data_IF_351009443953
#
_entry.id   IF_351009443953
#
_cell.length_a   1.000
_cell.length_b   1.000
_cell.length_c   1.000
_cell.angle_alpha   90.00
_cell.angle_beta   90.00
_cell.angle_gamma   90.00
#
_symmetry.space_group_name_H-M   'P 1'
#
loop_
_entity.id
_entity.type
_entity.pdbx_description
1 polymer ?
#
# COMPACT_ATOMS: atom_id res chain seq x y z
N UNK A 1 19.75 -64.20 -23.53
CA UNK A 1 20.53 -63.44 -22.94
C UNK A 1 20.02 -61.74 -23.11
N UNK A 2 18.91 -61.60 -22.03
CA UNK A 2 18.37 -60.91 -22.06
C UNK A 2 19.41 -59.68 -21.45
N UNK A 3 19.18 -58.60 -22.52
CA UNK A 3 19.78 -57.46 -21.96
C UNK A 3 18.29 -56.55 -20.76
N UNK A 4 19.34 -56.78 -19.39
CA UNK A 4 18.53 -55.57 -18.48
C UNK A 4 18.24 -54.32 -18.49
N UNK A 5 16.76 -53.68 -18.65
CA UNK A 5 16.41 -52.20 -18.15
C UNK A 5 16.54 -52.26 -16.86
N UNK A 6 17.10 -51.46 -16.47
CA UNK A 6 17.35 -50.98 -14.98
C UNK A 6 16.27 -49.70 -15.15
N UNK A 7 15.03 -49.33 -14.15
CA UNK A 7 14.60 -48.58 -13.83
C UNK A 7 14.84 -47.65 -12.67
N UNK A 8 15.38 -45.91 -13.20
CA UNK A 8 15.75 -45.36 -11.91
C UNK A 8 14.31 -44.31 -11.72
N UNK A 9 13.62 -45.47 -10.58
CA UNK A 9 12.18 -44.35 -10.29
C UNK A 9 13.03 -43.04 -9.41
N UNK A 10 13.20 -42.22 -10.65
CA UNK A 10 12.93 -40.75 -9.83
C UNK A 10 11.90 -39.88 -8.52
N UNK A 11 12.65 -40.38 -7.35
CA UNK A 11 11.62 -39.69 -6.46
C UNK A 11 11.41 -38.36 -5.76
N UNK A 12 10.58 -37.99 -6.85
CA UNK A 12 9.81 -36.18 -6.26
C UNK A 12 10.02 -36.08 -4.90
N UNK A 13 11.08 -35.08 -4.53
CA UNK A 13 10.58 -34.21 -3.71
C UNK A 13 9.71 -33.20 -3.48
N UNK A 14 8.98 -33.05 -3.02
CA UNK A 14 8.07 -31.58 -3.17
C UNK A 14 8.40 -30.62 -2.50
N UNK A 15 8.62 -29.86 -2.98
CA UNK A 15 9.41 -28.31 -2.87
C UNK A 15 8.65 -27.67 -2.30
N UNK A 16 9.17 -28.05 -1.02
CA UNK A 16 8.56 -27.38 0.44
C UNK A 16 9.10 -25.80 0.09
N UNK A 17 8.01 -24.70 0.02
CA UNK A 17 8.20 -23.83 0.01
C UNK A 17 8.70 -22.90 1.13
N UNK A 18 8.74 -22.15 1.85
CA UNK A 18 8.87 -21.57 3.08
C UNK A 18 7.94 -20.60 3.35
N UNK A 19 6.74 -20.92 4.14
CA UNK A 19 5.37 -20.32 4.28
C UNK A 19 5.84 -18.36 4.67
N UNK A 20 5.16 -17.81 4.03
CA UNK A 20 5.04 -16.38 3.42
C UNK A 20 4.08 -16.14 4.82
N UNK A 21 5.06 -15.19 5.96
CA UNK A 21 4.23 -15.07 6.86
C UNK A 21 2.98 -14.25 6.82
N UNK A 22 1.56 -14.96 6.82
CA UNK A 22 0.49 -14.83 7.12
C UNK A 22 0.09 -13.88 8.06
N UNK A 23 0.67 -12.19 7.75
CA UNK A 23 -0.18 -11.60 8.61
C UNK A 23 -1.61 -10.43 8.19
N UNK A 24 -2.84 -11.88 7.95
CA UNK A 24 -3.72 -11.01 8.22
C UNK A 24 -4.36 -10.79 9.41
N UNK A 25 -4.05 -9.80 10.52
CA UNK A 25 -4.47 -9.51 11.59
C UNK A 25 -6.40 -9.45 11.14
N UNK A 26 -7.02 -10.50 11.93
CA UNK A 26 -8.56 -10.65 11.66
C UNK A 26 -8.92 -10.03 13.07
N UNK A 27 -9.64 -8.99 12.98
CA UNK A 27 -9.87 -8.29 14.49
C UNK A 27 -11.10 -8.71 14.26
N UNK A 28 -11.17 -9.69 15.77
CA UNK A 28 -12.66 -10.26 15.72
C UNK A 28 -13.14 -9.07 16.63
N UNK A 29 -14.39 -8.96 15.33
CA UNK A 29 -15.68 -8.08 15.79
C UNK A 29 -16.49 -9.28 16.08
N UNK A 30 -17.02 -9.47 17.05
CA UNK A 30 -18.15 -10.36 17.51
C UNK A 30 -19.36 -9.28 16.77
N UNK A 31 -20.33 -10.19 15.56
CA UNK A 31 -21.02 -9.57 14.99
C UNK A 31 -22.27 -8.57 15.92
N UNK A 32 -22.50 -7.38 16.44
CA UNK A 32 -23.60 -7.24 17.02
C UNK A 32 -24.96 -7.52 16.63
N UNK A 33 -25.92 -8.49 17.13
CA UNK A 33 -26.94 -9.02 16.60
C UNK A 33 -27.91 -8.24 16.31
N UNK A 34 -28.39 -7.18 15.30
CA UNK A 34 -29.41 -6.29 15.36
C UNK A 34 -30.27 -7.42 13.94
N UNK A 35 -31.60 -7.00 14.66
CA UNK A 35 -32.98 -7.70 14.52
C UNK A 35 -33.06 -7.71 12.69
N UNK A 36 -33.59 -8.64 11.80
CA UNK A 36 -33.32 -8.25 10.55
C UNK A 36 -35.07 -7.78 10.49
N UNK A 37 -35.22 -6.40 9.92
CA UNK A 37 -36.56 -6.69 9.12
C UNK A 37 -36.18 -6.81 7.79
N UNK A 38 -37.18 -7.69 7.43
CA UNK A 38 -37.32 -8.48 5.80
C UNK A 38 -37.83 -7.25 4.91
N UNK A 39 -37.53 -6.77 3.52
CA UNK A 39 -38.01 -6.44 2.53
C UNK A 39 -37.08 -5.59 2.10
N UNK A 40 -36.70 -5.33 1.11
CA UNK A 40 -37.12 -5.78 -0.58
C UNK A 40 -35.45 -5.66 -1.15
N UNK A 41 -35.56 -6.69 -2.48
CA UNK A 41 -34.17 -6.77 -3.26
C UNK A 41 -34.23 -5.62 -4.19
N UNK A 42 -33.18 -4.53 -3.67
CA UNK A 42 -32.83 -3.84 -4.97
C UNK A 42 -31.85 -4.20 -5.42
N UNK A 43 -31.90 -4.23 -6.95
CA UNK A 43 -31.22 -4.50 -7.78
C UNK A 43 -29.98 -3.90 -7.54
N UNK A 44 -28.94 -4.32 -7.91
CA UNK A 44 -27.65 -4.02 -7.82
C UNK A 44 -27.27 -3.04 -9.35
N UNK A 45 -27.69 -1.96 -9.16
CA UNK A 45 -27.02 -0.69 -10.08
C UNK A 45 -25.71 -0.71 -10.36
N UNK A 46 -24.67 -1.29 -11.31
CA UNK A 46 -23.61 -0.79 -11.09
C UNK A 46 -23.53 0.44 -11.47
N UNK A 47 -22.13 0.85 -10.48
CA UNK A 47 -22.19 2.48 -10.63
C UNK A 47 -21.83 2.72 -12.34
N UNK A 48 -22.27 3.42 -12.96
CA UNK A 48 -22.11 4.05 -13.89
C UNK A 48 -21.25 5.13 -14.30
N UNK A 49 -20.35 4.84 -14.17
CA UNK A 49 -18.88 6.07 -14.03
C UNK A 49 -19.00 6.90 -15.08
N UNK A 50 -20.09 7.45 -15.28
CA UNK A 50 -19.94 8.45 -16.70
C UNK A 50 -18.56 9.69 -16.54
N UNK A 51 -17.54 9.13 -18.17
CA UNK A 51 -16.19 9.75 -18.07
C UNK A 51 -16.92 11.21 -18.07
N UNK A 52 -18.36 11.80 -18.06
CA UNK A 52 -18.68 13.38 -18.08
C UNK A 52 -18.51 13.74 -16.83
N UNK A 53 -19.18 12.59 -15.92
CA UNK A 53 -19.17 13.25 -14.48
C UNK A 53 -17.79 13.65 -13.66
N UNK A 54 -16.69 12.83 -13.89
CA UNK A 54 -15.76 13.03 -13.29
C UNK A 54 -15.02 14.47 -13.57
N UNK A 55 -15.20 14.54 -14.76
CA UNK A 55 -14.33 16.67 -14.55
C UNK A 55 -15.24 17.51 -13.78
N UNK A 56 -16.50 17.21 -13.83
CA UNK A 56 -17.62 18.06 -13.62
C UNK A 56 -17.56 17.73 -11.61
N UNK A 57 -17.30 16.32 -11.26
CA UNK A 57 -16.86 16.19 -9.74
C UNK A 57 -15.88 17.00 -9.44
N UNK A 58 -14.84 16.99 -9.85
CA UNK A 58 -13.46 17.70 -9.99
C UNK A 58 -13.72 19.19 -10.17
N UNK A 59 -14.28 19.61 -10.65
CA UNK A 59 -14.63 21.15 -11.31
C UNK A 59 -15.45 21.34 -9.80
N UNK A 60 -16.46 20.74 -9.63
CA UNK A 60 -17.03 21.04 -8.19
C UNK A 60 -16.08 21.11 -6.68
N UNK A 61 -15.15 20.26 -6.68
CA UNK A 61 -14.41 19.78 -5.29
C UNK A 61 -13.60 20.64 -5.48
N UNK A 62 -12.67 20.99 -6.92
CA UNK A 62 -11.31 22.00 -6.96
C UNK A 62 -11.66 23.19 -7.81
N UNK A 63 -12.46 23.95 -7.98
CA UNK A 63 -12.67 24.81 -8.61
C UNK A 63 -14.53 25.87 -8.46
N UNK A 64 -14.72 25.49 -6.85
CA UNK A 64 -15.77 26.48 -6.18
C UNK A 64 -14.72 27.40 -6.22
N UNK A 65 -14.69 29.07 -6.22
CA UNK A 65 -13.90 29.61 -6.10
C UNK A 65 -14.05 30.92 -4.78
N UNK A 66 -15.42 30.15 -4.24
CA UNK A 66 -15.72 30.91 -2.73
C UNK A 66 -14.82 30.09 -1.52
N UNK A 67 -13.63 30.76 -0.98
CA UNK A 67 -13.25 29.71 0.31
C UNK A 67 -14.22 30.15 1.08
N UNK A 68 -15.05 28.87 1.88
CA UNK A 68 -15.42 29.53 3.22
C UNK A 68 -14.88 30.25 3.72
N UNK A 69 -15.52 31.37 4.34
CA UNK A 69 -15.29 32.90 4.85
C UNK A 69 -14.60 32.58 6.30
N UNK A 70 -14.61 31.37 6.82
CA UNK A 70 -13.80 31.13 8.30
C UNK A 70 -13.36 29.51 7.77
N UNK A 71 -12.81 28.66 6.83
CA UNK A 71 -11.31 28.24 7.11
C UNK A 71 -10.31 28.99 7.04
N UNK A 72 -9.95 28.98 8.71
CA UNK A 72 -8.58 28.80 9.04
C UNK A 72 -7.92 27.68 8.10
N UNK A 73 -7.10 28.42 7.57
CA UNK A 73 -6.80 27.62 6.62
C UNK A 73 -5.99 26.18 7.09
N UNK A 74 -6.97 25.12 6.65
CA UNK A 74 -6.92 23.65 7.68
C UNK A 74 -4.90 23.67 7.33
N UNK A 75 -4.46 23.77 8.76
CA UNK A 75 -3.26 22.91 9.00
C UNK A 75 -2.77 22.03 7.74
N UNK A 76 -2.14 22.47 6.91
CA UNK A 76 -1.34 21.29 5.52
C UNK A 76 -1.28 20.24 6.49
N UNK A 77 -1.96 19.34 6.26
CA UNK A 77 -1.80 18.34 7.27
C UNK A 77 -0.64 17.12 6.31
N UNK A 78 0.43 17.50 6.54
CA UNK A 78 1.50 16.86 5.61
C UNK A 78 1.16 15.20 5.71
N UNK A 79 0.76 14.40 4.47
CA UNK A 79 0.67 13.35 4.17
C UNK A 79 1.62 12.83 3.92
N UNK A 80 2.42 11.59 4.64
CA UNK A 80 3.61 10.35 4.06
C UNK A 80 3.42 9.40 4.04
N UNK A 81 4.05 8.44 3.57
CA UNK A 81 4.24 7.02 3.18
C UNK A 81 5.58 6.92 4.45
N UNK A 82 4.93 6.05 5.62
CA UNK A 82 5.86 5.88 6.74
C UNK A 82 6.21 4.11 5.98
N UNK A 83 7.43 3.48 6.15
CA UNK A 83 8.17 2.57 5.92
C UNK A 83 8.85 1.64 7.42
N UNK A 84 8.40 1.01 7.75
CA UNK A 84 9.26 0.77 9.17
C UNK A 84 10.34 -0.63 8.47
N UNK A 85 11.31 -0.66 8.97
CA UNK A 85 12.20 -1.21 8.09
C UNK A 85 12.72 -2.60 9.06
N UNK A 86 12.87 -3.49 8.71
CA UNK A 86 12.86 -4.70 9.25
C UNK A 86 13.85 -5.54 9.19
N UNK A 87 14.18 -6.72 9.53
CA UNK A 87 14.78 -7.72 9.15
C UNK A 87 14.87 -8.77 10.06
N UNK A 88 14.22 -9.87 9.48
CA UNK A 88 14.39 -11.15 9.68
C UNK A 88 16.24 -11.82 10.19
N UNK A 89 15.99 -12.14 10.91
CA UNK A 89 17.57 -12.59 11.94
C UNK A 89 17.84 -14.25 11.43
N UNK A 90 16.75 -14.63 10.87
CA UNK A 90 17.05 -15.81 10.71
C UNK A 90 17.29 -16.00 9.34
N UNK A 91 16.67 -15.59 8.29
CA UNK A 91 16.91 -15.99 7.00
C UNK A 91 17.58 -14.23 6.55
N UNK A 92 18.33 -13.39 7.05
CA UNK A 92 18.75 -12.19 7.00
C UNK A 92 17.82 -11.55 6.07
N UNK A 93 16.26 -11.83 5.15
CA UNK A 93 15.87 -11.14 4.17
C UNK A 93 15.31 -9.71 5.26
N UNK A 94 15.20 -8.53 4.43
CA UNK A 94 15.01 -7.01 4.76
C UNK A 94 13.73 -7.77 4.39
N UNK A 95 12.67 -6.63 5.12
CA UNK A 95 11.50 -6.71 5.28
C UNK A 95 10.44 -5.27 5.42
N UNK A 96 10.27 -4.32 4.43
CA UNK A 96 9.64 -3.29 4.54
C UNK A 96 8.01 -3.58 4.63
N UNK A 97 7.46 -2.64 5.83
CA UNK A 97 6.16 -2.63 5.93
C UNK A 97 6.31 -1.04 5.84
N UNK A 98 5.21 -0.31 4.90
CA UNK A 98 4.47 0.60 4.19
C UNK A 98 3.60 0.75 4.92
N UNK A 99 2.97 2.34 5.33
CA UNK A 99 1.91 2.60 5.90
C UNK A 99 1.69 4.43 6.00
N UNK A 100 0.09 4.40 5.37
CA UNK A 100 -0.30 6.13 5.33
C UNK A 100 -0.17 6.88 7.11
N UNK A 101 0.95 7.76 7.14
CA UNK A 101 1.25 8.58 8.18
C UNK A 101 0.60 10.19 7.91
N UNK A 102 1.06 10.64 9.00
CA UNK A 102 0.68 12.23 8.83
C UNK A 102 1.66 13.03 10.06
N UNK A 103 2.36 14.12 9.84
CA UNK A 103 3.31 14.31 10.91
C UNK A 103 3.31 14.84 12.24
N UNK A 104 1.59 14.62 12.74
CA UNK A 104 1.03 14.82 14.14
C UNK A 104 0.88 13.67 15.03
N UNK A 105 0.96 12.66 13.59
CA UNK A 105 0.19 10.52 14.37
C UNK A 105 2.00 10.19 13.82
N UNK A 106 2.35 10.60 13.10
CA UNK A 106 4.17 9.38 13.14
C UNK A 106 4.42 8.17 13.69
N UNK A 107 4.86 9.41 15.34
CA UNK A 107 5.48 8.40 16.08
C UNK A 107 4.15 7.09 16.92
N UNK A 108 3.22 7.77 16.99
CA UNK A 108 2.06 6.82 17.15
C UNK A 108 1.79 5.70 15.83
N UNK A 109 2.36 6.11 14.73
CA UNK A 109 2.42 4.92 13.59
C UNK A 109 2.66 4.10 13.31
N UNK A 110 4.14 4.41 13.53
CA UNK A 110 5.30 3.82 13.96
C UNK A 110 5.18 2.49 14.84
N UNK A 111 5.31 3.29 16.35
CA UNK A 111 4.67 1.94 17.25
C UNK A 111 3.99 1.67 17.58
N UNK A 112 2.79 1.57 16.16
CA UNK A 112 1.77 0.93 16.06
C UNK A 112 1.91 -0.15 15.06
N UNK A 113 2.54 -0.01 14.33
CA UNK A 113 3.20 -0.47 13.49
C UNK A 113 4.22 -1.71 13.56
N UNK A 114 5.19 -1.49 14.84
CA UNK A 114 6.07 -2.05 15.34
C UNK A 114 5.69 -2.88 15.80
N UNK A 115 4.12 -2.87 16.89
CA UNK A 115 3.89 -3.70 17.56
C UNK A 115 3.19 -5.08 17.39
N UNK A 116 2.98 -4.94 15.85
CA UNK A 116 2.74 -6.19 14.88
C UNK A 116 3.89 -7.27 14.91
N UNK A 117 4.88 -6.76 15.35
CA UNK A 117 6.03 -7.82 14.97
C UNK A 117 6.74 -7.54 16.75
N UNK A 118 6.48 -7.26 17.66
CA UNK A 118 6.42 -7.68 18.96
C UNK A 118 6.48 -8.82 19.45
N UNK A 119 6.14 -9.96 19.29
CA UNK A 119 5.71 -11.19 19.54
C UNK A 119 6.75 -12.18 18.58
N UNK A 120 7.26 -11.57 17.64
CA UNK A 120 8.26 -12.30 16.67
C UNK A 120 9.63 -12.05 16.72
N UNK A 121 10.25 -13.56 17.62
CA UNK A 121 11.56 -12.73 18.32
C UNK A 121 12.66 -12.50 16.68
N UNK A 122 12.41 -13.60 15.89
CA UNK A 122 13.08 -13.61 14.46
C UNK A 122 13.21 -12.59 14.01
N UNK A 123 12.24 -11.44 14.05
CA UNK A 123 12.17 -10.26 13.16
C UNK A 123 12.30 -8.79 14.01
N UNK A 124 13.22 -7.93 13.87
CA UNK A 124 13.94 -6.74 14.47
C UNK A 124 14.17 -5.73 13.46
N UNK A 125 13.73 -4.56 13.87
CA UNK A 125 13.45 -3.35 13.63
C UNK A 125 14.59 -2.64 13.77
N UNK A 126 15.07 -2.07 12.35
CA UNK A 126 16.76 -1.42 12.24
C UNK A 126 16.20 -0.16 11.92
N UNK A 127 15.76 0.47 10.96
CA UNK A 127 15.54 1.66 10.66
C UNK A 127 13.83 1.98 10.02
N UNK A 128 13.89 3.49 9.76
CA UNK A 128 12.62 4.18 9.35
C UNK A 128 12.41 4.79 8.32
N UNK A 129 12.48 5.09 6.94
CA UNK A 129 12.39 5.82 5.86
C UNK A 129 10.75 6.38 5.98
N UNK A 130 10.62 7.57 5.92
CA UNK A 130 9.46 8.40 5.24
C UNK A 130 9.55 9.12 4.38
N UNK A 131 8.61 9.19 3.42
CA UNK A 131 8.16 9.83 2.32
C UNK A 131 7.00 10.53 2.26
N UNK A 132 7.17 11.88 1.87
CA UNK A 132 6.21 13.21 1.36
C UNK A 132 4.93 12.66 0.65
N UNK A 133 4.18 12.63 0.45
CA UNK A 133 3.39 12.08 -0.12
C UNK A 133 2.00 12.88 -0.85
N UNK A 134 1.47 13.17 -1.44
CA UNK A 134 -0.21 13.99 -2.09
C UNK A 134 -0.88 12.88 -1.18
N UNK A 135 -0.32 11.54 -1.93
CA UNK A 135 -1.82 10.59 -1.79
C UNK A 135 -0.77 9.58 -0.88
N UNK A 136 -0.50 8.96 0.24
CA UNK A 136 -0.08 7.91 0.65
C UNK A 136 -0.10 6.60 0.05
N UNK A 137 -1.35 6.51 -0.51
CA UNK A 137 -1.74 5.09 -0.68
C UNK A 137 -1.76 5.43 -2.49
N UNK A 138 -2.08 6.07 -3.29
CA UNK A 138 -0.95 6.13 -4.41
C UNK A 138 0.39 5.67 -4.59
N UNK A 139 1.67 6.65 -3.73
CA UNK A 139 2.71 6.13 -3.58
C UNK A 139 2.84 4.72 -3.23
N UNK A 140 1.85 3.64 -2.33
CA UNK A 140 2.04 2.70 -2.03
C UNK A 140 1.94 1.81 -3.20
N UNK A 141 0.46 1.97 -3.87
CA UNK A 141 0.12 1.27 -5.06
C UNK A 141 1.48 1.53 -6.37
N UNK A 142 2.03 2.91 -6.51
CA UNK A 142 3.07 2.87 -7.52
C UNK A 142 4.46 2.22 -7.22
N UNK A 143 4.49 2.44 -5.67
CA UNK A 143 5.88 1.33 -5.06
C UNK A 143 5.52 -0.34 -5.10
N UNK A 144 4.02 -0.56 -5.20
CA UNK A 144 3.47 -2.27 -5.72
C UNK A 144 4.02 -2.48 -7.14
N UNK A 145 3.67 -1.47 -7.99
CA UNK A 145 3.98 -1.32 -9.64
C UNK A 145 5.55 -1.71 -9.99
N UNK A 146 5.84 -0.72 -9.30
CA UNK A 146 7.73 -0.10 -9.57
C UNK A 146 9.01 -1.40 -9.16
N UNK A 147 7.89 -2.05 -7.82
CA UNK A 147 9.09 -3.13 -6.82
C UNK A 147 8.43 -4.61 -7.96
N UNK A 148 7.76 -4.91 -9.30
CA UNK A 148 6.66 -5.79 -9.11
C UNK A 148 7.67 -7.32 -9.07
N UNK A 149 8.86 -7.47 -9.44
CA UNK A 149 9.71 -8.21 -9.33
C UNK A 149 9.87 -9.23 -7.73
N UNK A 150 10.32 -8.05 -6.82
CA UNK A 150 10.07 -8.41 -4.99
C UNK A 150 8.47 -8.98 -4.56
N UNK A 151 8.90 -9.70 -3.20
CA UNK A 151 7.73 -10.54 -2.59
C UNK A 151 6.94 -10.02 -1.86
N UNK A 152 5.36 -9.68 -2.52
CA UNK A 152 4.39 -8.50 -1.54
C UNK A 152 4.16 -9.76 -0.77
N UNK A 153 3.39 -9.44 0.17
CA UNK A 153 2.26 -9.97 0.81
C UNK A 153 0.76 -9.52 -0.03
N UNK A 154 -0.32 -10.02 0.42
CA UNK A 154 -1.93 -9.75 -0.67
C UNK A 154 -2.02 -8.40 -0.48
N UNK A 155 -2.08 -7.32 0.88
CA UNK A 155 -2.70 -6.37 1.03
C UNK A 155 -1.34 -5.34 0.28
N UNK A 156 -0.32 -5.91 -0.43
CA UNK A 156 0.89 -4.60 -0.58
C UNK A 156 1.45 -4.13 0.20
N UNK A 157 1.35 -4.13 1.47
CA UNK A 157 1.89 -2.80 2.49
C UNK A 157 3.51 -3.65 2.75
N UNK A 158 3.12 -4.62 2.44
CA UNK A 158 4.69 -5.66 3.33
C UNK A 158 5.37 -6.28 1.49
N UNK A 159 6.18 -5.56 1.94
CA UNK A 159 7.39 -5.80 0.62
C UNK A 159 8.52 -6.73 1.42
N UNK A 160 9.43 -7.99 0.87
CA UNK A 160 10.85 -9.10 0.94
C UNK A 160 11.62 -8.07 -0.02
N UNK A 161 12.94 -7.63 0.19
CA UNK A 161 13.55 -7.48 -0.61
C UNK A 161 15.31 -7.09 0.47
N UNK A 162 16.30 -7.58 -0.99
CA UNK A 162 17.53 -7.56 -0.31
C UNK A 162 18.16 -6.20 -0.68
N UNK A 163 17.68 -4.79 -0.93
CA UNK A 163 18.25 -3.41 -1.15
C UNK A 163 18.24 -2.92 0.18
N UNK A 164 18.70 -1.91 0.06
CA UNK A 164 19.07 -1.22 1.16
C UNK A 164 18.11 0.10 1.61
N UNK A 165 17.90 0.36 2.26
CA UNK A 165 16.70 1.74 2.97
C UNK A 165 17.13 2.43 2.24
N UNK A 166 18.38 3.17 1.74
CA UNK A 166 18.79 4.41 0.95
C UNK A 166 18.30 4.48 -0.13
N UNK A 167 18.70 3.18 -1.06
CA UNK A 167 18.06 2.52 -2.32
C UNK A 167 16.48 2.45 -2.48
N UNK A 168 16.17 1.90 -1.49
CA UNK A 168 14.43 2.37 -0.95
C UNK A 168 14.03 3.37 -1.38
N UNK A 169 14.52 4.42 -0.46
CA UNK A 169 13.62 6.24 -0.17
C UNK A 169 14.30 6.64 -1.18
N UNK A 170 15.39 6.47 -1.84
CA UNK A 170 15.33 6.81 -3.40
C UNK A 170 14.46 6.64 -4.49
N UNK A 171 13.94 5.80 -4.42
CA UNK A 171 13.12 4.56 -5.75
C UNK A 171 11.92 5.21 -5.04
N UNK A 172 11.61 5.62 -3.87
CA UNK A 172 10.34 6.36 -2.96
C UNK A 172 10.08 7.77 -3.51
N UNK A 173 11.19 8.70 -3.60
CA UNK A 173 11.52 9.79 -4.00
C UNK A 173 11.00 10.05 -5.25
N UNK A 174 11.67 9.43 -6.25
CA UNK A 174 11.80 9.36 -7.87
C UNK A 174 9.77 8.92 -7.85
N UNK A 175 9.45 7.84 -7.43
CA UNK A 175 8.29 7.69 -7.77
C UNK A 175 7.12 8.97 -7.24
N UNK A 176 7.67 9.60 -5.90
CA UNK A 176 6.84 11.05 -5.57
C UNK A 176 6.96 11.98 -6.71
N UNK A 177 8.43 12.26 -7.42
CA UNK A 177 8.51 13.21 -8.32
C UNK A 177 7.55 12.68 -9.56
N UNK A 178 7.25 11.49 -9.88
CA UNK A 178 6.89 11.45 -11.13
C UNK A 178 5.49 11.46 -10.95
N UNK A 179 4.94 11.32 -9.39
CA UNK A 179 3.10 12.05 -9.53
C UNK A 179 3.02 12.84 -9.03
N UNK A 180 3.91 13.79 -8.13
CA UNK A 180 3.66 15.65 -8.74
C UNK A 180 3.90 16.17 -10.25
N UNK A 181 4.86 15.12 -10.75
CA UNK A 181 5.15 15.71 -12.50
C UNK A 181 3.61 15.36 -13.30
N UNK A 182 2.95 13.98 -13.18
CA UNK A 182 1.38 13.98 -13.47
C UNK A 182 0.78 15.10 -12.85
N UNK A 183 0.38 15.10 -11.79
CA UNK A 183 -0.47 16.19 -11.68
C UNK A 183 0.19 17.46 -11.99
N UNK A 184 1.19 17.99 -12.14
CA UNK A 184 1.14 19.19 -12.66
C UNK A 184 0.60 18.99 -14.27
N UNK A 185 1.19 18.23 -14.79
CA UNK A 185 0.66 17.56 -16.06
C UNK A 185 -0.91 18.22 -16.34
N UNK A 186 -1.25 17.30 -15.78
CA UNK A 186 -2.88 17.46 -15.12
C UNK A 186 -4.02 18.39 -14.93
N UNK A 187 -3.16 19.43 -14.47
CA UNK A 187 -3.08 20.92 -14.47
C UNK A 187 -2.84 21.60 -15.45
N UNK A 188 -2.13 21.66 -15.95
CA UNK A 188 -1.70 22.02 -17.20
C UNK A 188 -3.39 21.81 -18.08
N UNK A 189 -3.15 20.34 -18.22
CA UNK A 189 -4.35 20.05 -19.36
C UNK A 189 -5.45 20.52 -19.28
N UNK A 190 -5.74 20.69 -17.95
CA UNK A 190 -7.36 20.89 -17.53
C UNK A 190 -7.47 22.73 -17.48
N UNK A 191 -6.34 22.89 -17.19
CA UNK A 191 -6.01 24.87 -18.28
C UNK A 191 -6.65 25.48 -19.24
N UNK A 192 -5.97 24.38 -20.17
CA UNK A 192 -5.71 24.56 -21.52
C UNK A 192 -7.30 24.12 -22.26
N UNK A 193 -8.25 23.16 -21.41
CA UNK A 193 -9.27 22.36 -22.09
C UNK A 193 -10.26 23.39 -21.57
N UNK A 194 -10.20 24.24 -21.00
CA UNK A 194 -11.30 25.47 -20.44
C UNK A 194 -11.59 26.87 -21.32
N UNK A 195 -10.37 27.18 -22.18
CA UNK A 195 -10.16 27.94 -23.01
C UNK A 195 -11.05 27.26 -24.71
#
# INVERSE_FOLDING_TARGET
>A
MSMDRQEEQQLDKPIMEPPVLNISGRRSTKPHRVKQNKKTSATSAEPIFDNKLFPLMLSKILLKPEPPVNTKLAQYDHRYLGVLCLKNKKTNVKIYHMFPTRDSTMRTDYDNTGKIYDDKPDIQSWNNVTTEAICPETLRRSAVTYFSNEKWNKDGNIMEAQFDEWELSNKLQELRMQQIKNLFNYIKFLKMSKS
#
